data_IF_098294068482
#
_entry.id   IF_098294068482
#
_cell.length_a   1.000
_cell.length_b   1.000
_cell.length_c   1.000
_cell.angle_alpha   90.00
_cell.angle_beta   90.00
_cell.angle_gamma   90.00
#
_symmetry.space_group_name_H-M   'P 1'
#
loop_
_entity.id
_entity.type
_entity.pdbx_description
1 polymer ?
#
# COMPACT_ATOMS: atom_id res chain seq x y z
N UNK A 1 20.63 3.51 10.60
CA UNK A 1 19.46 3.76 9.70
C UNK A 1 18.20 4.30 10.41
N UNK A 2 17.60 5.70 10.30
CA UNK A 2 16.76 6.11 10.87
C UNK A 2 15.13 6.01 10.19
N UNK A 3 14.22 5.87 10.84
CA UNK A 3 13.11 4.86 10.01
C UNK A 3 12.12 6.31 9.93
N UNK A 4 11.58 7.14 8.95
CA UNK A 4 10.29 8.15 8.69
C UNK A 4 9.03 7.72 9.06
N UNK A 5 8.51 7.94 9.82
CA UNK A 5 6.89 7.37 9.36
C UNK A 5 6.30 8.57 9.26
N UNK A 6 5.80 8.41 8.00
CA UNK A 6 4.65 9.49 7.08
C UNK A 6 3.19 9.06 7.37
N UNK A 7 2.54 10.05 7.37
CA UNK A 7 1.01 10.24 7.23
C UNK A 7 0.72 9.84 6.01
N UNK A 8 -0.67 9.19 5.62
CA UNK A 8 -1.13 8.91 4.35
C UNK A 8 -1.55 10.13 3.66
N UNK A 9 -1.90 11.34 4.42
CA UNK A 9 -1.67 12.42 3.24
C UNK A 9 -0.31 12.75 2.86
N UNK A 10 0.58 12.52 3.36
CA UNK A 10 2.04 12.93 2.65
C UNK A 10 2.80 12.01 2.03
N UNK A 11 2.21 11.10 1.67
CA UNK A 11 1.75 10.11 0.41
C UNK A 11 1.22 10.40 -1.01
N UNK A 12 2.00 10.87 -1.90
CA UNK A 12 1.41 11.27 -3.25
C UNK A 12 0.10 10.57 -3.92
N UNK A 13 -0.75 11.01 -4.02
CA UNK A 13 -1.37 10.01 -4.90
C UNK A 13 -1.23 9.53 -6.14
N UNK A 14 -1.22 8.22 -6.43
CA UNK A 14 -0.35 7.74 -7.73
C UNK A 14 -1.41 8.58 -8.71
N UNK A 15 -0.57 8.99 -9.72
CA UNK A 15 -0.93 9.27 -10.72
C UNK A 15 -1.31 8.14 -12.23
N UNK A 16 -2.42 8.86 -12.97
CA UNK A 16 -3.29 7.90 -13.71
C UNK A 16 -1.60 7.07 -14.81
N UNK A 17 -0.83 7.84 -14.68
CA UNK A 17 -0.08 7.36 -16.23
C UNK A 17 0.65 6.04 -15.27
N UNK A 18 0.96 6.42 -14.12
CA UNK A 18 2.17 5.27 -12.93
C UNK A 18 0.88 4.09 -12.87
N UNK A 19 -0.32 4.28 -12.99
CA UNK A 19 -0.98 3.31 -12.67
C UNK A 19 -1.14 2.29 -14.08
N UNK A 20 -1.35 2.91 -15.15
CA UNK A 20 -1.55 2.50 -16.23
C UNK A 20 -0.12 1.81 -16.53
N UNK A 21 1.04 2.22 -16.38
CA UNK A 21 2.60 1.59 -16.20
C UNK A 21 2.50 0.29 -15.53
N UNK A 22 2.08 0.19 -14.89
CA UNK A 22 1.84 -0.78 -13.78
C UNK A 22 1.64 -1.99 -14.34
N UNK A 23 0.06 -1.63 -14.74
CA UNK A 23 -0.78 -2.48 -15.16
C UNK A 23 -0.19 -3.45 -16.16
N UNK A 24 0.70 -3.00 -17.38
CA UNK A 24 1.14 -3.07 -18.79
C UNK A 24 2.41 -3.84 -18.16
N UNK A 25 2.94 -4.04 -17.12
CA UNK A 25 4.02 -4.68 -16.69
C UNK A 25 3.84 -6.40 -16.73
N UNK A 26 4.40 -7.06 -17.43
CA UNK A 26 3.79 -8.54 -17.17
C UNK A 26 4.82 -8.99 -15.75
N UNK A 27 3.99 -10.26 -15.13
CA UNK A 27 4.48 -10.86 -14.00
C UNK A 27 5.56 -11.59 -14.50
N UNK A 28 5.95 -11.81 -15.37
CA UNK A 28 7.29 -12.73 -15.62
C UNK A 28 8.14 -11.85 -15.48
N UNK A 29 8.47 -11.05 -16.22
CA UNK A 29 9.89 -9.44 -15.43
C UNK A 29 9.60 -9.06 -14.04
N UNK A 30 8.91 -10.04 -13.05
CA UNK A 30 9.23 -9.45 -11.62
C UNK A 30 10.29 -10.43 -11.25
N UNK A 31 11.78 -9.34 -10.78
CA UNK A 31 12.54 -10.35 -10.00
C UNK A 31 11.90 -10.71 -8.39
N UNK A 32 11.72 -11.94 -8.28
CA UNK A 32 11.90 -12.63 -7.11
C UNK A 32 12.50 -12.80 -6.38
N UNK A 33 13.95 -13.24 -6.62
CA UNK A 33 14.79 -13.80 -6.00
C UNK A 33 15.54 -12.61 -4.80
N UNK A 34 14.95 -11.80 -4.74
CA UNK A 34 15.02 -10.73 -3.66
C UNK A 34 14.36 -10.99 -2.46
N UNK A 35 13.02 -11.26 -2.71
CA UNK A 35 11.93 -11.52 -1.77
C UNK A 35 12.47 -13.40 -1.10
N UNK A 36 12.25 -12.96 0.51
CA UNK A 36 12.82 -14.16 0.86
C UNK A 36 11.21 -15.24 1.02
N UNK A 37 11.48 -16.46 1.43
CA UNK A 37 9.97 -17.06 1.34
C UNK A 37 9.52 -16.75 3.22
N UNK A 38 8.19 -16.66 3.35
CA UNK A 38 7.40 -16.40 4.26
C UNK A 38 7.62 -17.39 5.32
N UNK A 39 8.13 -17.78 6.30
CA UNK A 39 7.76 -18.62 7.12
C UNK A 39 6.16 -19.33 7.87
N UNK A 40 6.19 -20.17 8.03
CA UNK A 40 4.36 -20.70 8.74
C UNK A 40 4.02 -19.77 9.76
N UNK A 41 4.89 -19.53 10.69
CA UNK A 41 4.17 -18.59 11.64
C UNK A 41 4.22 -16.97 11.21
N UNK A 42 4.24 -16.75 9.88
CA UNK A 42 3.87 -15.20 9.63
C UNK A 42 2.77 -15.65 9.13
N UNK A 43 2.20 -16.85 8.63
CA UNK A 43 1.00 -16.90 7.80
C UNK A 43 -0.16 -17.36 9.16
N UNK A 44 0.23 -17.89 10.15
CA UNK A 44 -0.68 -17.92 11.46
C UNK A 44 -1.13 -16.50 12.15
N UNK A 45 0.28 -16.09 12.60
CA UNK A 45 -0.42 -14.40 13.01
C UNK A 45 -0.48 -13.53 12.71
N UNK A 46 -0.26 -13.34 11.41
CA UNK A 46 -0.73 -12.20 10.03
C UNK A 46 -2.12 -11.65 10.78
N UNK A 47 -2.68 -10.56 11.02
CA UNK A 47 -3.80 -10.32 11.00
C UNK A 47 -4.29 -9.23 10.23
N UNK A 48 -4.94 -9.39 9.07
CA UNK A 48 -5.84 -8.22 8.30
C UNK A 48 -6.53 -7.07 9.14
N UNK A 49 -6.13 -6.08 8.77
CA UNK A 49 -6.31 -5.03 9.33
C UNK A 49 -7.68 -4.07 8.78
N UNK A 50 -8.76 -3.88 9.35
CA UNK A 50 -9.44 -3.61 8.04
C UNK A 50 -9.14 -2.02 8.57
N UNK A 51 -8.94 -0.99 7.50
CA UNK A 51 -8.83 1.02 7.62
C UNK A 51 -10.23 0.88 7.55
N UNK A 52 -10.22 1.23 9.06
CA UNK A 52 -11.40 2.28 9.43
C UNK A 52 -11.23 3.72 8.60
N UNK A 53 -12.22 4.30 7.76
CA UNK A 53 -12.63 4.92 7.23
C UNK A 53 -12.88 5.84 7.98
N UNK A 54 -12.25 6.50 8.30
CA UNK A 54 -13.17 7.66 8.97
C UNK A 54 -13.88 9.03 8.14
N UNK A 55 -15.10 8.97 8.53
CA UNK A 55 -16.32 9.59 7.68
C UNK A 55 -16.14 11.63 7.79
N UNK A 56 -15.04 11.96 7.20
CA UNK A 56 -15.01 13.21 7.27
C UNK A 56 -16.40 13.81 7.07
N UNK A 57 -16.55 14.96 8.25
CA UNK A 57 -18.09 15.52 8.69
C UNK A 57 -17.52 16.92 7.41
N UNK A 58 -18.39 16.93 6.36
CA UNK A 58 -18.09 17.94 5.75
C UNK A 58 -19.10 18.87 5.91
N UNK A 59 -18.55 20.27 6.90
CA UNK A 59 -19.45 21.50 7.43
C UNK A 59 -20.10 21.73 6.02
N UNK A 60 -21.50 21.24 5.76
CA UNK A 60 -21.96 22.10 5.17
C UNK A 60 -22.47 23.91 5.84
N UNK A 61 -21.27 24.68 5.19
CA UNK A 61 -21.97 26.43 5.24
C UNK A 61 -22.93 26.65 4.05
N UNK A 62 -24.55 27.09 4.34
CA UNK A 62 -25.09 27.56 3.52
C UNK A 62 -25.71 29.08 4.64
#
# INVERSE_FOLDING_TARGET
MTTVHKHLDDIPLMGKKRAEDIKLKPDEEIDYSEIPPLDEDFFREAKCVKRQLKKQKRFSSR
#
